data_IF_743001198661
#
_entry.id   IF_743001198661
#
_cell.length_a   1.000
_cell.length_b   1.000
_cell.length_c   1.000
_cell.angle_alpha   90.00
_cell.angle_beta   90.00
_cell.angle_gamma   90.00
#
_symmetry.space_group_name_H-M   'P 1'
#
loop_
_entity.id
_entity.type
_entity.pdbx_description
1 polymer ?
#
# COMPACT_ATOMS: atom_id res chain seq x y z
N UNK A 1 -30.32 0.90 12.15
CA UNK A 1 -29.62 0.12 11.30
C UNK A 1 -30.45 0.03 10.28
N UNK A 2 -29.95 0.33 8.86
CA UNK A 2 -31.26 -0.39 7.81
C UNK A 2 -30.16 -1.26 8.03
N UNK A 3 -30.97 -2.73 7.39
CA UNK A 3 -30.50 -3.93 7.11
C UNK A 3 -29.84 -3.74 6.21
N UNK A 4 -28.71 -4.45 6.03
CA UNK A 4 -27.38 -4.50 4.70
C UNK A 4 -27.93 -5.45 4.40
N UNK A 5 -28.52 -5.07 3.05
CA UNK A 5 -28.88 -6.60 2.23
C UNK A 5 -27.15 -6.92 0.94
N UNK A 6 -27.13 -7.90 1.19
CA UNK A 6 -26.00 -8.57 0.41
C UNK A 6 -25.98 -8.42 -1.36
N UNK A 7 -26.88 -7.96 -1.86
CA UNK A 7 -27.22 -7.77 -2.98
C UNK A 7 -27.11 -6.23 -3.56
N UNK A 8 -26.99 -5.17 -2.08
CA UNK A 8 -26.61 -3.93 -3.04
C UNK A 8 -25.35 -3.49 -3.27
N UNK A 9 -25.21 -3.02 -4.28
CA UNK A 9 -24.13 -2.59 -4.73
C UNK A 9 -22.70 -2.29 -3.97
N UNK A 10 -21.42 -3.05 -3.81
CA UNK A 10 -20.62 -2.81 -2.30
C UNK A 10 -20.29 -2.27 -2.42
N UNK A 11 -19.91 -0.89 -3.17
CA UNK A 11 -19.65 0.38 -3.07
C UNK A 11 -20.23 1.87 -2.74
N UNK A 12 -21.70 1.15 -2.56
CA UNK A 12 -22.75 1.86 -1.29
C UNK A 12 -22.81 1.45 -0.12
N UNK A 13 -22.69 0.19 -0.06
CA UNK A 13 -22.53 -0.19 1.71
C UNK A 13 -21.61 0.22 2.08
N UNK A 14 -20.14 -0.09 1.50
CA UNK A 14 -18.99 0.67 2.37
C UNK A 14 -18.69 1.63 2.50
N UNK A 15 -19.19 2.71 1.73
CA UNK A 15 -19.07 4.04 1.64
C UNK A 15 -19.92 4.83 3.02
N UNK A 16 -21.23 3.99 3.10
CA UNK A 16 -22.19 4.56 4.32
C UNK A 16 -21.89 3.39 5.39
N UNK A 17 -20.91 2.75 5.24
CA UNK A 17 -20.43 2.17 6.80
C UNK A 17 -19.21 3.17 7.13
N UNK A 18 -17.95 3.74 5.92
CA UNK A 18 -17.15 4.23 5.99
C UNK A 18 -17.21 5.63 6.95
N UNK A 19 -18.74 6.53 6.41
CA UNK A 19 -19.42 7.34 6.47
C UNK A 19 -19.97 7.45 8.21
N UNK A 20 -21.06 6.42 8.63
CA UNK A 20 -20.93 6.24 10.00
C UNK A 20 -19.78 5.55 10.42
N UNK A 21 -18.80 5.26 10.81
CA UNK A 21 -17.69 4.97 11.49
C UNK A 21 -16.74 5.97 11.79
N UNK A 22 -16.81 7.25 11.03
CA UNK A 22 -15.78 8.40 10.72
C UNK A 22 -14.66 7.59 10.62
N UNK A 23 -14.06 7.24 9.95
CA UNK A 23 -13.14 6.37 9.65
C UNK A 23 -11.97 7.13 9.48
N UNK A 24 -12.13 8.63 8.68
CA UNK A 24 -11.00 9.21 8.28
C UNK A 24 -10.97 10.13 9.97
N UNK A 25 -12.19 10.50 10.79
CA UNK A 25 -11.53 10.86 11.97
C UNK A 25 -10.92 10.36 12.92
N UNK A 26 -10.92 9.04 12.93
CA UNK A 26 -10.50 8.18 13.64
C UNK A 26 -9.22 7.75 13.37
N UNK A 27 -8.94 7.48 12.17
CA UNK A 27 -7.36 7.51 11.52
C UNK A 27 -6.68 8.79 11.91
N UNK A 28 -7.03 9.90 11.69
CA UNK A 28 -6.13 11.53 12.19
C UNK A 28 -6.28 11.65 13.86
N UNK A 29 -6.84 10.15 14.61
CA UNK A 29 -6.97 10.25 16.19
C UNK A 29 -5.82 9.31 17.14
N UNK A 30 -5.95 7.89 16.15
CA UNK A 30 -4.96 6.65 16.57
C UNK A 30 -3.64 7.44 15.68
N UNK A 31 -3.64 7.95 14.79
CA UNK A 31 -2.13 7.41 14.05
C UNK A 31 -1.28 9.37 14.83
N UNK A 32 0.00 9.14 15.23
CA UNK A 32 0.61 10.34 15.80
C UNK A 32 0.69 11.35 14.46
N UNK A 33 1.42 9.90 13.28
CA UNK A 33 2.35 11.08 11.93
C UNK A 33 0.62 11.43 10.99
N UNK A 34 0.30 12.56 10.46
CA UNK A 34 -0.50 13.27 9.23
C UNK A 34 -0.26 12.38 8.31
N UNK A 35 0.95 11.76 7.78
CA UNK A 35 0.98 11.13 7.01
C UNK A 35 0.23 10.05 6.62
N UNK A 36 0.90 8.75 8.04
CA UNK A 36 -0.12 7.91 7.66
C UNK A 36 -1.38 8.04 8.29
N UNK A 37 -2.00 8.95 9.16
CA UNK A 37 -3.88 8.76 8.43
C UNK A 37 -3.86 9.44 7.24
N UNK A 38 -3.37 9.65 6.36
CA UNK A 38 -3.48 10.36 5.40
C UNK A 38 -3.20 8.91 4.09
N UNK A 39 -2.86 8.01 4.83
CA UNK A 39 -2.37 6.61 3.81
C UNK A 39 -4.07 5.81 4.11
N UNK A 40 -4.35 5.85 5.23
CA UNK A 40 -5.32 5.13 5.73
C UNK A 40 -6.88 6.11 4.72
N UNK A 41 -6.81 7.03 5.10
CA UNK A 41 -7.98 8.01 4.16
C UNK A 41 -7.86 7.23 2.37
N UNK A 42 -6.32 7.48 1.84
CA UNK A 42 -5.92 6.70 0.72
C UNK A 42 -6.06 5.82 -0.14
N UNK A 43 -6.46 4.35 1.42
CA UNK A 43 -6.63 2.84 0.87
C UNK A 43 -8.08 2.94 1.40
N UNK A 44 -9.09 3.49 2.15
CA UNK A 44 -10.18 3.61 2.06
C UNK A 44 -10.71 3.61 1.28
N UNK A 45 -10.54 4.95 0.42
CA UNK A 45 -10.54 5.45 -1.06
C UNK A 45 -10.54 5.05 -2.32
N UNK A 46 -9.18 4.15 -2.31
CA UNK A 46 -8.81 2.96 -3.18
C UNK A 46 -9.70 1.73 -2.99
N UNK A 47 -10.00 1.28 -2.04
CA UNK A 47 -10.73 0.27 -1.66
C UNK A 47 -12.58 0.34 -2.41
N UNK A 48 -12.90 1.43 -1.78
CA UNK A 48 -14.05 1.67 -2.32
C UNK A 48 -14.12 2.12 -3.94
N UNK A 49 -13.09 2.82 -4.34
CA UNK A 49 -13.15 2.58 -5.78
C UNK A 49 -12.71 1.21 -6.55
N UNK A 50 -12.24 0.60 -6.00
CA UNK A 50 -12.14 -1.02 -7.23
C UNK A 50 -13.48 -1.67 -6.49
N UNK A 51 -14.46 -1.61 -5.33
CA UNK A 51 -15.56 -2.01 -5.12
C UNK A 51 -16.89 -1.20 -6.24
N UNK A 52 -16.26 -0.02 -6.49
CA UNK A 52 -16.88 0.84 -7.97
C UNK A 52 -17.08 0.32 -9.30
N UNK A 53 -15.55 -0.02 -9.47
CA UNK A 53 -15.00 -0.04 -10.60
C UNK A 53 -15.64 -1.79 -11.33
N UNK A 54 -15.38 -2.74 -10.06
CA UNK A 54 -15.64 -4.25 -10.24
C UNK A 54 -16.93 -4.28 -10.68
N UNK A 55 -18.12 -3.22 -9.67
CA UNK A 55 -19.75 -3.56 -10.35
C UNK A 55 -20.59 -4.48 -9.83
N UNK A 56 -19.98 -5.13 -8.67
CA UNK A 56 -20.06 -6.09 -7.82
C UNK A 56 -20.89 -5.61 -6.85
N UNK A 57 -22.10 -7.20 -6.26
CA UNK A 57 -22.64 -6.79 -4.82
C UNK A 57 -21.68 -7.29 -3.87
N UNK A 58 -22.41 -6.62 -2.90
CA UNK A 58 -21.59 -6.89 -1.83
C UNK A 58 -21.31 -8.53 -0.95
N UNK A 59 -21.82 -9.15 -1.80
CA UNK A 59 -21.67 -10.59 -1.33
C UNK A 59 -20.42 -11.01 -2.34
N UNK A 60 -20.95 -10.81 -3.41
CA UNK A 60 -19.60 -11.24 -4.87
C UNK A 60 -18.34 -10.58 -4.22
N UNK A 61 -18.41 -9.19 -3.91
CA UNK A 61 -17.38 -8.52 -3.73
C UNK A 61 -16.35 -9.07 -2.58
N UNK A 62 -17.28 -9.35 -1.19
CA UNK A 62 -16.43 -10.24 -0.22
C UNK A 62 -16.33 -11.46 -0.43
N UNK A 63 -16.64 -12.37 -1.35
CA UNK A 63 -16.03 -13.76 -1.97
C UNK A 63 -14.74 -13.51 -2.38
N UNK A 64 -14.60 -12.48 -3.13
CA UNK A 64 -13.80 -12.22 -4.19
C UNK A 64 -12.51 -11.90 -3.38
N UNK A 65 -12.41 -10.71 -1.88
CA UNK A 65 -11.80 -10.34 -1.33
C UNK A 65 -10.74 -11.25 -0.29
N UNK A 66 -12.23 -12.63 0.19
CA UNK A 66 -11.49 -13.81 0.74
C UNK A 66 -10.90 -14.60 0.15
N UNK A 67 -11.15 -14.60 -1.11
CA UNK A 67 -10.32 -15.73 -2.49
C UNK A 67 -8.97 -15.05 -2.65
N UNK A 68 -8.63 -13.91 -2.60
CA UNK A 68 -7.86 -13.02 -2.54
C UNK A 68 -7.02 -13.41 -1.27
N UNK A 69 -7.46 -12.79 -0.19
CA UNK A 69 -6.71 -13.74 1.42
C UNK A 69 -6.57 -14.45 1.00
N UNK A 70 -7.23 -15.44 0.71
CA UNK A 70 -7.06 -16.95 0.98
C UNK A 70 -6.09 -17.41 0.02
N UNK A 71 -5.47 -16.61 -1.50
CA UNK A 71 -4.64 -16.86 -1.98
C UNK A 71 -3.38 -16.42 -1.45
N UNK A 72 -3.62 -14.98 -1.19
CA UNK A 72 -2.03 -14.65 -0.23
C UNK A 72 -1.65 -15.17 0.87
N UNK A 73 -2.61 -15.94 1.61
CA UNK A 73 -2.39 -17.07 2.57
C UNK A 73 -1.77 -18.18 2.59
N UNK A 74 -2.03 -19.05 1.52
CA UNK A 74 -1.91 -20.04 0.56
C UNK A 74 -0.57 -20.78 -0.04
N UNK A 75 0.34 -19.50 -0.79
CA UNK A 75 1.59 -19.96 -1.38
C UNK A 75 2.63 -19.09 -1.36
N UNK A 76 3.52 -19.83 -1.17
CA UNK A 76 4.98 -19.93 -1.56
C UNK A 76 5.26 -20.50 -3.22
N UNK A 77 4.32 -19.65 -4.01
CA UNK A 77 4.23 -19.84 -5.66
C UNK A 77 5.28 -19.10 -6.46
N UNK A 78 5.98 -19.89 -6.99
CA UNK A 78 6.87 -19.00 -8.21
C UNK A 78 6.04 -18.78 -9.18
N UNK A 79 6.69 -17.51 -9.88
CA UNK A 79 6.19 -16.76 -10.93
C UNK A 79 5.12 -15.90 -10.46
N UNK A 80 5.42 -15.01 -9.77
CA UNK A 80 5.11 -13.65 -8.93
C UNK A 80 6.02 -12.70 -8.81
N UNK A 81 5.73 -11.29 -8.59
CA UNK A 81 6.18 -9.95 -8.25
C UNK A 81 5.73 -9.73 -6.90
N UNK A 82 6.54 -9.47 -5.67
CA UNK A 82 5.37 -9.28 -4.66
C UNK A 82 5.51 -7.17 -4.02
N UNK A 83 4.64 -7.13 -4.12
CA UNK A 83 4.99 -5.38 -4.15
C UNK A 83 4.26 -5.33 -2.64
N UNK A 84 5.54 -4.77 -1.86
CA UNK A 84 4.99 -4.42 -0.38
C UNK A 84 6.30 -3.31 0.25
N UNK A 85 5.80 -2.38 1.21
CA UNK A 85 6.45 -1.18 1.67
C UNK A 85 7.65 -2.45 2.29
N UNK A 86 8.58 -1.29 2.43
CA UNK A 86 10.05 -1.59 2.91
C UNK A 86 10.13 -2.46 4.40
N UNK A 87 9.33 -1.41 5.14
CA UNK A 87 9.02 -1.89 6.48
C UNK A 87 8.38 -3.41 6.77
N UNK A 88 7.74 -3.40 5.57
CA UNK A 88 7.28 -5.03 6.18
C UNK A 88 8.02 -6.13 5.69
N UNK A 89 9.18 -5.85 4.65
CA UNK A 89 10.50 -6.55 4.14
C UNK A 89 11.19 -7.40 4.79
N UNK A 90 10.87 -7.25 5.91
CA UNK A 90 11.99 -7.22 7.32
C UNK A 90 12.01 -8.82 7.50
N UNK A 91 13.06 -9.66 7.44
CA UNK A 91 12.77 -10.97 7.61
C UNK A 91 13.04 -12.07 6.44
N UNK A 92 12.68 -10.82 4.77
CA UNK A 92 12.72 -11.51 3.54
C UNK A 92 13.33 -11.17 2.98
N UNK A 93 13.82 -11.94 1.64
CA UNK A 93 14.45 -11.85 0.97
C UNK A 93 14.63 -12.39 -0.31
N UNK A 94 15.08 -11.59 -1.29
CA UNK A 94 14.42 -11.69 -3.01
C UNK A 94 15.81 -12.07 -4.01
N UNK A 95 15.59 -12.76 -4.76
CA UNK A 95 16.57 -13.09 -5.63
C UNK A 95 16.76 -11.39 -6.40
N UNK A 96 15.91 -10.59 -7.04
CA UNK A 96 15.82 -9.59 -7.58
C UNK A 96 15.23 -8.40 -6.98
N UNK A 97 15.22 -7.34 -6.01
CA UNK A 97 14.53 -6.38 -5.66
C UNK A 97 14.18 -4.95 -6.44
N UNK A 98 13.91 -4.48 -6.89
CA UNK A 98 12.94 -3.11 -7.97
C UNK A 98 12.66 -1.76 -6.30
N UNK A 99 13.36 -1.13 -6.51
CA UNK A 99 13.40 0.33 -5.27
C UNK A 99 12.63 1.25 -6.99
N UNK A 100 11.41 1.32 -6.77
CA UNK A 100 10.70 2.19 -7.42
C UNK A 100 10.79 3.66 -7.23
N UNK A 101 10.54 4.70 -7.94
CA UNK A 101 10.25 6.02 -7.35
C UNK A 101 11.15 6.86 -6.58
N UNK A 102 12.86 6.72 -7.05
CA UNK A 102 13.71 7.41 -6.50
C UNK A 102 13.84 8.78 -7.09
N UNK A 103 13.09 9.83 -6.53
CA UNK A 103 13.14 11.36 -6.44
C UNK A 103 12.83 11.44 -5.17
N UNK A 104 13.02 13.36 -5.37
CA UNK A 104 13.11 14.42 -4.04
C UNK A 104 11.84 14.39 -4.08
N UNK A 105 10.77 14.38 -4.29
CA UNK A 105 9.34 14.18 -4.21
C UNK A 105 9.19 13.30 -3.26
N UNK A 106 9.64 12.05 -3.72
CA UNK A 106 9.20 10.78 -2.91
C UNK A 106 9.85 9.96 -1.85
N UNK A 107 11.13 9.69 -1.87
CA UNK A 107 12.03 9.26 -1.52
C UNK A 107 13.67 9.69 -1.58
N UNK A 108 14.03 10.37 -0.40
CA UNK A 108 13.25 10.10 0.82
C UNK A 108 12.53 11.50 1.21
N UNK A 109 11.61 10.60 2.10
CA UNK A 109 10.16 11.70 2.52
C UNK A 109 11.31 13.30 3.58
N UNK A 110 10.74 14.40 3.12
CA UNK A 110 11.44 15.25 3.87
C UNK A 110 10.68 15.59 5.08
N UNK A 111 9.53 14.35 5.17
CA UNK A 111 8.76 14.78 6.54
C UNK A 111 9.31 13.90 7.81
N UNK A 112 10.16 13.09 7.42
CA UNK A 112 11.01 11.88 8.06
C UNK A 112 12.67 12.28 8.58
N UNK A 113 13.27 11.94 9.99
CA UNK A 113 14.09 12.10 10.03
C UNK A 113 14.95 11.65 8.88
N UNK A 114 16.14 12.09 8.49
CA UNK A 114 16.85 11.65 7.62
C UNK A 114 17.84 10.42 7.63
N UNK A 115 18.07 10.11 8.88
CA UNK A 115 19.05 8.50 9.28
C UNK A 115 17.92 7.72 8.79
N UNK A 116 16.78 7.62 9.34
CA UNK A 116 15.35 6.68 9.31
C UNK A 116 15.24 6.59 7.71
N UNK A 117 15.31 7.47 7.12
CA UNK A 117 15.06 6.69 5.66
C UNK A 117 16.30 6.51 4.73
N UNK A 118 17.50 6.78 5.12
CA UNK A 118 18.94 6.35 5.32
C UNK A 118 18.87 4.63 5.33
N UNK A 119 18.42 4.59 6.98
CA UNK A 119 17.90 2.86 7.24
C UNK A 119 16.92 2.29 6.35
N UNK A 120 15.93 3.18 5.97
CA UNK A 120 15.23 2.30 5.11
C UNK A 120 15.17 1.62 3.88
N UNK A 121 16.43 2.99 3.18
CA UNK A 121 16.82 2.35 2.04
C UNK A 121 17.84 1.04 1.79
N UNK A 122 18.42 1.29 3.42
CA UNK A 122 19.69 0.46 3.70
C UNK A 122 18.75 -0.92 3.65
N UNK A 123 17.81 -1.19 4.57
CA UNK A 123 16.91 -2.52 4.66
C UNK A 123 15.96 -2.64 2.97
N UNK A 124 16.07 -2.13 2.53
CA UNK A 124 15.30 -2.22 1.18
C UNK A 124 16.20 -2.93 0.16
N UNK A 125 17.22 -2.37 -0.03
CA UNK A 125 18.20 -2.48 -0.84
C UNK A 125 19.07 -3.76 -0.45
N UNK A 126 18.91 -4.54 0.91
CA UNK A 126 19.54 -5.31 1.41
C UNK A 126 18.52 -6.66 1.43
N UNK A 127 17.36 -6.54 0.85
CA UNK A 127 16.65 -7.80 0.53
C UNK A 127 17.16 -8.61 -0.73
N UNK A 128 17.67 -7.95 -1.40
CA UNK A 128 18.53 -8.19 -2.61
C UNK A 128 19.38 -9.03 -2.45
N UNK A 129 19.40 -10.23 -3.04
CA UNK A 129 20.52 -11.42 -3.06
C UNK A 129 21.25 -11.38 -4.45
N UNK A 130 20.84 -11.31 -5.21
CA UNK A 130 21.59 -11.12 -6.56
C UNK A 130 21.71 -9.71 -7.51
N UNK A 131 20.39 -9.24 -7.91
CA UNK A 131 20.11 -7.79 -8.21
C UNK A 131 19.27 -7.14 -7.28
N UNK A 132 19.39 -5.81 -7.77
CA UNK A 132 18.54 -4.61 -7.00
C UNK A 132 18.76 -3.72 -8.49
N UNK A 133 17.80 -2.94 -8.54
CA UNK A 133 17.19 -2.15 -9.54
C UNK A 133 16.54 -0.93 -8.99
N UNK A 134 17.18 0.28 -9.25
CA UNK A 134 16.76 1.36 -8.90
C UNK A 134 16.08 2.16 -10.00
N UNK A 135 14.83 2.61 -9.97
CA UNK A 135 14.38 4.02 -10.44
C UNK A 135 13.66 4.58 -10.35
N UNK A 136 14.68 5.80 -11.11
CA UNK A 136 14.46 6.87 -10.43
C UNK A 136 14.32 7.90 -12.20
N UNK A 137 13.93 9.02 -11.52
CA UNK A 137 13.85 9.91 -12.99
C UNK A 137 14.98 10.41 -13.43
N UNK A 138 14.16 10.82 -15.13
CA UNK A 138 15.29 10.73 -15.92
C UNK A 138 16.07 12.28 -15.70
N UNK A 139 15.36 13.11 -15.59
CA UNK A 139 15.93 14.42 -15.11
C UNK A 139 16.71 14.39 -13.68
N UNK A 140 18.28 15.16 -13.78
CA UNK A 140 19.09 14.96 -13.08
C UNK A 140 18.72 15.83 -11.62
N UNK A 141 17.64 16.57 -11.62
CA UNK A 141 17.62 17.68 -10.48
C UNK A 141 16.76 16.88 -9.69
N UNK A 142 15.76 15.79 -10.42
CA UNK A 142 14.61 15.45 -9.78
C UNK A 142 14.95 13.97 -9.30
N UNK A 143 15.89 13.58 -9.32
CA UNK A 143 16.60 12.11 -8.58
C UNK A 143 16.98 12.37 -7.19
N UNK A 144 16.59 11.24 -6.58
CA UNK A 144 16.74 10.96 -5.40
C UNK A 144 18.09 11.34 -5.03
N UNK A 145 18.68 11.33 -3.84
CA UNK A 145 20.19 11.56 -3.30
C UNK A 145 20.32 9.56 -3.21
N UNK A 146 19.88 8.74 -3.31
CA UNK A 146 19.91 7.28 -3.23
C UNK A 146 20.01 6.79 -4.66
N UNK A 147 20.08 7.47 -5.68
CA UNK A 147 19.96 7.12 -6.65
C UNK A 147 20.96 6.78 -7.82
N UNK A 148 22.30 6.82 -7.12
CA UNK A 148 23.48 6.83 -7.34
C UNK A 148 24.12 5.88 -8.88
#
# INVERSE_FOLDING_TARGET
>A
MQSVDAEMPAYVVLREICQQMDLEALAKRIYVHPHDASVVTKSVHGFIAVAKQSGVNLREFSEWTGAADAFVATRKSKGFVVLECVANSKGREFDHVILPFLGNEEFPSAMNPRKEEENLFYIGATRAKSRLTLVSPIEKQKRSPFSY
#
